data_IF_111913848504
#
_entry.id   IF_111913848504
#
_cell.length_a   1.000
_cell.length_b   1.000
_cell.length_c   1.000
_cell.angle_alpha   90.00
_cell.angle_beta   90.00
_cell.angle_gamma   90.00
#
_symmetry.space_group_name_H-M   'P 1'
#
loop_
_entity.id
_entity.type
_entity.pdbx_description
1 polymer ?
#
# COMPACT_ATOMS: atom_id res chain seq x y z
N UNK A 1 0.76 -4.71 19.28
CA UNK A 1 0.99 -3.84 18.42
C UNK A 1 2.07 -4.04 17.48
N UNK A 2 1.33 -3.68 15.68
CA UNK A 2 2.69 -3.65 14.80
C UNK A 2 2.32 -2.65 14.22
N UNK A 3 3.68 -1.96 13.27
CA UNK A 3 3.68 -1.41 12.47
C UNK A 3 3.44 -1.91 11.28
N UNK A 4 2.66 -1.30 10.24
CA UNK A 4 2.38 -1.84 8.73
C UNK A 4 3.03 -0.63 8.09
N UNK A 5 3.22 0.03 8.51
CA UNK A 5 4.12 1.12 7.74
C UNK A 5 4.56 2.54 8.22
N UNK A 6 5.75 3.01 8.27
CA UNK A 6 6.18 4.14 8.73
C UNK A 6 6.98 5.56 8.03
N UNK A 7 7.17 6.35 8.74
CA UNK A 7 7.82 7.30 7.85
C UNK A 7 7.06 8.49 6.91
N UNK A 8 5.59 8.59 7.58
CA UNK A 8 4.64 9.03 7.16
C UNK A 8 5.12 10.48 7.72
N UNK A 9 4.08 11.60 7.52
CA UNK A 9 3.87 12.62 8.03
C UNK A 9 3.11 13.19 8.95
N UNK A 10 1.93 13.65 8.43
CA UNK A 10 0.89 13.45 8.87
C UNK A 10 -0.57 12.99 8.43
N UNK A 11 -0.17 11.24 9.29
CA UNK A 11 -1.24 10.25 8.29
C UNK A 11 -3.03 10.94 8.97
N UNK A 12 -3.62 11.29 8.25
CA UNK A 12 -5.18 11.35 9.36
C UNK A 12 -6.07 10.40 9.29
N UNK A 13 -5.93 9.57 8.36
CA UNK A 13 -7.08 8.38 8.44
C UNK A 13 -6.27 6.89 7.37
N UNK A 14 -6.85 6.03 7.60
CA UNK A 14 -6.67 5.05 7.01
C UNK A 14 -7.77 4.28 6.97
N UNK A 15 -8.17 3.31 5.29
CA UNK A 15 -9.07 2.45 4.78
C UNK A 15 -8.29 1.29 4.35
N UNK A 16 -9.14 0.09 4.55
CA UNK A 16 -8.91 -1.15 4.10
C UNK A 16 -10.33 -1.90 3.73
N UNK A 17 -10.17 -2.26 2.11
CA UNK A 17 -10.50 -2.44 0.88
C UNK A 17 -10.78 -4.61 1.56
N UNK A 18 -12.06 -5.25 1.00
CA UNK A 18 -12.62 -5.82 1.31
C UNK A 18 -11.23 -7.27 1.01
N UNK A 19 -10.60 -6.84 0.06
CA UNK A 19 -9.40 -8.10 -0.38
C UNK A 19 -8.07 -8.01 1.23
N UNK A 20 -8.30 -6.84 1.74
CA UNK A 20 -7.23 -6.34 2.95
C UNK A 20 -6.26 -5.64 2.00
N UNK A 21 -6.60 -4.95 1.35
CA UNK A 21 -6.05 -3.42 0.81
C UNK A 21 -6.14 -2.61 1.66
N UNK A 22 -4.57 -1.79 2.17
CA UNK A 22 -4.94 -0.74 3.14
C UNK A 22 -4.49 0.40 2.00
N UNK A 23 -5.05 1.55 2.26
CA UNK A 23 -4.57 2.75 1.57
C UNK A 23 -4.96 3.79 2.45
N UNK A 24 -3.97 5.31 2.24
CA UNK A 24 -3.45 6.03 3.35
C UNK A 24 -3.83 7.05 2.73
N UNK A 25 -4.31 8.48 3.36
CA UNK A 25 -3.62 10.22 2.72
C UNK A 25 -2.40 10.38 3.94
N UNK A 26 -1.59 11.12 3.70
CA UNK A 26 -0.25 11.85 4.21
C UNK A 26 -0.47 13.38 3.80
N UNK A 27 -0.51 14.12 4.64
CA UNK A 27 -0.46 15.38 4.58
C UNK A 27 1.12 16.37 4.76
N UNK A 28 1.45 16.89 3.88
CA UNK A 28 1.94 17.67 3.96
C UNK A 28 2.39 18.96 2.66
N UNK A 29 1.81 20.03 3.19
CA UNK A 29 1.15 21.41 2.53
C UNK A 29 2.25 22.58 3.18
N UNK A 30 3.41 22.21 3.27
CA UNK A 30 4.59 23.61 3.62
C UNK A 30 4.74 24.25 2.66
N UNK A 31 4.24 24.79 1.99
CA UNK A 31 4.25 25.36 1.06
C UNK A 31 4.58 24.61 -0.66
N UNK A 32 4.90 23.34 -0.01
CA UNK A 32 5.50 22.22 -1.70
C UNK A 32 4.92 21.79 -2.45
N UNK A 33 3.41 21.43 -1.98
CA UNK A 33 2.63 20.90 -2.90
C UNK A 33 3.16 19.22 -2.62
N UNK A 34 3.29 18.83 -1.34
CA UNK A 34 3.49 17.33 -1.30
C UNK A 34 2.56 16.68 -0.80
N UNK A 35 1.17 16.84 -0.93
CA UNK A 35 -0.29 16.02 -0.12
C UNK A 35 0.01 14.96 -1.26
N UNK A 36 -0.28 13.89 -0.57
CA UNK A 36 -0.15 12.43 -1.49
C UNK A 36 -1.39 11.04 -1.08
N UNK A 37 -1.82 10.33 -1.57
CA UNK A 37 -2.13 8.95 -1.64
C UNK A 37 -1.76 7.93 -1.26
N UNK A 38 -1.47 7.35 -0.84
CA UNK A 38 -0.60 6.04 -0.51
C UNK A 38 -1.56 4.57 -0.65
N UNK A 39 -0.73 3.76 -1.19
CA UNK A 39 -1.24 1.92 -1.37
C UNK A 39 0.01 2.03 -0.12
N UNK A 40 -0.74 1.59 1.14
CA UNK A 40 0.19 0.86 2.06
C UNK A 40 0.86 -0.59 1.88
N UNK A 41 2.08 -0.37 1.30
CA UNK A 41 2.75 -1.66 1.20
C UNK A 41 3.01 -2.32 2.61
N UNK A 42 2.86 -3.36 3.37
CA UNK A 42 3.01 -3.54 4.75
C UNK A 42 4.52 -3.43 4.50
N UNK A 43 5.45 -3.20 6.24
CA UNK A 43 6.32 -2.60 6.66
C UNK A 43 7.12 -1.71 5.82
N UNK A 44 6.72 -1.07 4.69
CA UNK A 44 7.17 -0.03 3.88
C UNK A 44 7.52 1.44 5.03
N UNK A 45 9.01 2.05 4.45
CA UNK A 45 9.32 3.26 4.32
C UNK A 45 8.73 4.30 3.63
N UNK A 46 8.04 5.17 4.13
CA UNK A 46 6.83 6.23 3.03
C UNK A 46 7.86 7.25 2.74
N UNK A 47 9.31 7.32 3.26
CA UNK A 47 10.10 8.57 3.25
C UNK A 47 10.15 9.90 3.86
N UNK A 48 9.44 10.11 4.71
CA UNK A 48 9.33 11.77 5.11
C UNK A 48 10.78 12.39 5.12
N UNK A 49 10.93 11.47 6.27
CA UNK A 49 12.56 11.76 6.41
C UNK A 49 13.72 11.09 6.13
N UNK A 50 14.29 11.69 6.29
CA UNK A 50 16.28 10.92 5.10
C UNK A 50 15.95 9.27 6.45
N UNK A 51 15.89 8.17 5.58
CA UNK A 51 16.33 7.47 7.39
C UNK A 51 17.66 7.25 7.87
N UNK A 52 18.80 8.06 7.30
CA UNK A 52 20.20 8.10 7.55
C UNK A 52 20.40 8.75 8.69
N UNK A 53 19.76 10.26 8.59
CA UNK A 53 19.77 11.22 9.04
C UNK A 53 18.80 11.88 10.33
N UNK A 54 17.75 10.93 9.72
CA UNK A 54 16.73 11.64 10.25
C UNK A 54 15.69 13.09 9.76
N UNK A 55 16.26 13.93 9.06
CA UNK A 55 16.40 15.23 8.55
C UNK A 55 14.97 14.99 7.46
N UNK A 56 14.34 16.12 7.79
CA UNK A 56 12.85 16.58 6.43
C UNK A 56 13.91 16.91 4.68
N UNK A 57 12.73 17.31 4.51
CA UNK A 57 13.12 17.43 3.03
C UNK A 57 13.68 18.82 3.00
N UNK A 58 13.78 19.99 3.75
CA UNK A 58 14.47 21.34 3.86
C UNK A 58 15.92 20.94 4.01
N UNK A 59 16.66 20.02 4.59
CA UNK A 59 18.24 19.74 4.44
C UNK A 59 18.37 19.27 3.10
N UNK A 60 19.53 19.80 3.05
CA UNK A 60 20.29 19.68 1.91
C UNK A 60 21.12 18.23 2.36
N UNK A 61 21.12 17.18 1.11
CA UNK A 61 21.69 15.88 1.41
C UNK A 61 22.19 15.66 -0.08
N UNK A 62 22.85 14.51 -0.31
CA UNK A 62 23.21 13.72 -1.17
C UNK A 62 22.63 13.37 -2.22
N UNK A 63 22.20 13.23 -3.66
CA UNK A 63 21.27 13.13 -4.86
C UNK A 63 19.83 14.12 -4.48
N UNK A 64 19.76 15.32 -3.82
CA UNK A 64 18.89 15.94 -3.72
C UNK A 64 18.38 16.68 -5.04
N UNK A 65 17.12 16.07 -4.91
CA UNK A 65 16.47 16.26 -6.55
C UNK A 65 15.80 17.59 -6.31
N UNK A 66 15.30 17.72 -7.42
CA UNK A 66 14.44 19.49 -8.06
C UNK A 66 12.91 18.72 -7.63
N UNK A 67 12.19 18.00 -8.10
CA UNK A 67 10.78 17.05 -8.19
C UNK A 67 10.83 16.66 -6.80
N UNK A 68 9.05 17.02 -6.35
CA UNK A 68 8.54 16.53 -4.87
C UNK A 68 8.70 14.98 -4.54
N UNK A 69 8.37 14.15 -5.64
CA UNK A 69 8.99 12.82 -5.04
C UNK A 69 9.76 11.99 -4.19
N UNK A 70 10.81 12.58 -5.43
CA UNK A 70 12.65 12.68 -5.03
C UNK A 70 12.33 13.48 -3.68
N UNK A 71 12.39 14.52 -3.57
CA UNK A 71 13.11 15.88 -2.82
C UNK A 71 12.38 15.52 -1.56
N UNK A 72 11.28 15.81 -1.84
CA UNK A 72 10.19 15.61 -0.72
C UNK A 72 10.13 14.29 0.42
N UNK A 73 9.86 13.30 -0.44
CA UNK A 73 9.37 11.91 0.14
C UNK A 73 10.64 10.92 -0.38
N UNK A 74 11.78 11.66 -0.72
CA UNK A 74 12.78 10.59 -0.60
C UNK A 74 12.64 9.40 -1.53
N UNK A 75 11.88 9.55 -2.78
CA UNK A 75 11.25 8.34 -3.87
C UNK A 75 13.24 7.81 -4.29
N UNK A 76 13.79 8.65 -4.47
CA UNK A 76 15.06 8.20 -4.79
C UNK A 76 15.79 6.97 -4.18
N UNK A 77 15.41 6.95 -2.85
CA UNK A 77 16.74 5.67 -1.94
C UNK A 77 15.87 5.16 -2.11
N UNK A 78 16.95 3.65 -1.99
CA UNK A 78 16.48 2.69 -1.74
C UNK A 78 15.49 2.15 -0.19
N UNK A 79 14.33 1.42 -0.54
CA UNK A 79 13.85 1.51 1.02
C UNK A 79 12.49 1.62 0.92
N UNK A 80 12.34 3.11 0.08
CA UNK A 80 11.36 4.44 -0.24
C UNK A 80 10.27 3.86 -1.12
N UNK A 81 9.21 3.35 -0.31
CA UNK A 81 7.81 2.98 -1.37
C UNK A 81 7.43 3.99 -1.72
N UNK A 82 7.35 4.07 -3.15
CA UNK A 82 6.57 4.83 -4.09
C UNK A 82 5.52 5.73 -3.88
N UNK A 83 5.08 6.48 -3.98
CA UNK A 83 3.26 7.75 -4.17
C UNK A 83 2.29 6.49 -4.45
N UNK A 84 1.32 6.45 -4.41
CA UNK A 84 0.30 6.21 -5.36
C UNK A 84 -0.16 7.45 -6.61
N UNK A 85 -0.41 8.33 -5.91
CA UNK A 85 -0.49 9.75 -6.40
C UNK A 85 -0.11 11.47 -5.66
N UNK A 86 0.56 11.86 -5.98
CA UNK A 86 0.62 12.99 -5.93
C UNK A 86 -0.51 14.49 -5.46
N UNK A 87 -1.31 14.41 -5.12
CA UNK A 87 -2.23 15.54 -4.77
C UNK A 87 -2.28 16.73 -4.93
N UNK A 88 -1.00 17.19 -4.34
CA UNK A 88 -0.27 18.71 -4.84
C UNK A 88 -0.57 19.35 -3.03
N UNK A 89 -1.40 20.46 -3.17
CA UNK A 89 -1.74 21.64 -2.23
C UNK A 89 -3.28 20.34 -1.62
N UNK A 90 -3.37 20.81 -0.29
CA UNK A 90 -4.65 20.12 0.54
C UNK A 90 -4.20 20.09 2.00
N UNK A 91 -4.91 19.84 2.18
CA UNK A 91 -5.35 19.50 4.24
C UNK A 91 -6.39 17.90 3.87
N UNK A 92 -5.75 16.90 3.75
CA UNK A 92 -6.53 15.51 3.76
C UNK A 92 -6.97 15.56 4.77
N UNK A 93 -8.53 14.42 4.55
CA UNK A 93 -9.11 14.32 6.26
C UNK A 93 -9.28 12.58 5.76
N UNK A 94 -10.99 12.60 5.76
CA UNK A 94 -11.52 11.33 5.74
C UNK A 94 -11.10 10.47 4.37
N UNK A 95 -11.24 9.21 4.57
CA UNK A 95 -10.70 8.22 3.68
C UNK A 95 -11.52 6.73 3.84
N UNK A 96 -12.27 6.21 2.29
CA UNK A 96 -13.07 5.53 2.49
C UNK A 96 -13.06 4.44 1.30
N UNK A 97 -13.43 3.69 1.21
CA UNK A 97 -13.52 2.56 -0.48
C UNK A 97 -15.38 2.72 -0.04
N UNK A 98 -15.09 3.04 -1.75
CA UNK A 98 -16.45 2.75 -2.10
C UNK A 98 -17.15 1.39 -2.46
N UNK A 99 -17.46 0.13 -1.92
CA UNK A 99 -18.02 -0.73 -2.36
C UNK A 99 -19.46 -0.90 -2.31
N UNK A 100 -20.49 -0.11 -2.61
CA UNK A 100 -21.08 -0.28 -3.00
C UNK A 100 -21.56 -0.15 -4.93
N UNK A 101 -22.96 -0.28 -4.91
CA UNK A 101 -23.13 -0.66 -6.47
C UNK A 101 -24.50 0.92 -6.60
N UNK A 102 -24.79 1.84 -6.05
CA UNK A 102 -25.41 2.68 -6.55
C UNK A 102 -24.89 3.86 -7.86
N UNK A 103 -23.51 4.22 -7.02
CA UNK A 103 -22.87 4.77 -7.46
C UNK A 103 -22.41 4.73 -8.62
N UNK A 104 -22.09 5.49 -10.12
CA UNK A 104 -21.71 4.79 -11.52
C UNK A 104 -20.30 3.92 -10.96
N UNK A 105 -20.32 2.81 -12.19
CA UNK A 105 -19.10 2.28 -11.76
C UNK A 105 -18.04 2.31 -11.92
N UNK A 106 -17.43 3.94 -12.31
CA UNK A 106 -16.34 4.41 -11.96
C UNK A 106 -15.75 4.27 -10.44
N UNK A 107 -16.88 4.48 -9.52
CA UNK A 107 -16.09 4.66 -8.35
C UNK A 107 -16.39 3.09 -7.23
N UNK A 108 -17.05 2.16 -7.80
CA UNK A 108 -17.36 1.26 -7.36
C UNK A 108 -15.96 0.07 -6.89
N UNK A 109 -15.96 0.56 -5.46
CA UNK A 109 -14.58 -0.42 -5.12
C UNK A 109 -13.38 0.37 -5.17
N UNK A 110 -13.60 2.13 -5.43
CA UNK A 110 -12.76 2.75 -5.75
C UNK A 110 -12.41 3.88 -4.08
N UNK A 111 -11.43 4.11 -3.76
CA UNK A 111 -10.87 5.20 -2.69
C UNK A 111 -12.12 6.78 -2.99
N UNK A 112 -12.69 6.86 -1.85
CA UNK A 112 -13.23 8.23 -1.62
C UNK A 112 -12.82 9.07 -0.77
N UNK A 113 -12.45 10.37 -0.97
CA UNK A 113 -10.91 11.07 -0.07
C UNK A 113 -11.62 12.94 0.21
N UNK A 114 -11.76 13.22 1.62
CA UNK A 114 -12.09 14.09 1.46
C UNK A 114 -10.84 15.13 1.84
N UNK A 115 -10.91 16.49 1.18
CA UNK A 115 -9.51 17.09 1.16
C UNK A 115 -10.79 18.53 1.61
N UNK A 116 -10.12 19.10 2.95
CA UNK A 116 -10.67 20.06 3.50
C UNK A 116 -10.24 21.71 3.04
N UNK A 117 -8.72 21.69 2.44
CA UNK A 117 -8.06 22.38 2.21
C UNK A 117 -8.54 22.83 0.85
N UNK A 118 -8.66 22.55 -0.38
CA UNK A 118 -9.41 22.89 -1.34
C UNK A 118 -11.11 22.83 -1.53
N UNK A 119 -11.41 22.12 -0.93
CA UNK A 119 -13.04 22.37 -0.25
C UNK A 119 -13.91 21.27 -1.12
N UNK A 120 -13.11 19.97 -1.34
CA UNK A 120 -13.32 18.76 -2.17
C UNK A 120 -13.84 17.66 -1.70
N UNK A 121 -14.60 16.92 -2.27
CA UNK A 121 -13.97 15.29 -2.14
C UNK A 121 -13.65 15.17 -3.34
N UNK A 122 -12.96 13.98 -3.89
CA UNK A 122 -12.15 13.03 -4.81
C UNK A 122 -12.62 11.57 -4.86
N UNK A 123 -12.71 11.24 -6.05
CA UNK A 123 -12.25 9.74 -5.52
C UNK A 123 -11.04 9.84 -6.25
N UNK A 124 -10.93 8.44 -6.15
CA UNK A 124 -8.99 8.37 -7.22
C UNK A 124 -9.26 6.56 -7.50
N UNK A 125 -10.00 6.41 -8.88
CA UNK A 125 -9.76 5.51 -9.74
C UNK A 125 -8.82 4.87 -9.60
N UNK A 126 -8.66 3.63 -9.13
CA UNK A 126 -7.18 2.68 -9.41
C UNK A 126 -7.04 1.34 -9.69
N UNK A 127 -6.24 1.49 -10.62
CA UNK A 127 -5.52 0.27 -11.11
C UNK A 127 -4.74 -0.65 -11.18
N UNK A 128 -4.35 -1.66 -10.97
CA UNK A 128 -3.12 -2.61 -11.33
C UNK A 128 -2.43 -1.91 -11.98
N UNK A 129 -0.69 -1.64 -11.60
CA UNK A 129 -0.03 -1.07 -12.57
C UNK A 129 1.23 -2.44 -11.93
N UNK A 130 1.83 -3.28 -12.66
CA UNK A 130 2.79 -4.48 -11.90
C UNK A 130 2.39 -4.51 -10.45
N UNK A 131 3.50 -4.77 -9.45
CA UNK A 131 3.02 -5.22 -8.70
C UNK A 131 2.91 -4.06 -7.51
N UNK A 132 2.08 -2.58 -7.97
CA UNK A 132 1.54 -1.92 -7.70
C UNK A 132 0.32 -1.03 -8.32
N UNK A 133 0.32 0.27 -8.14
CA UNK A 133 -1.28 0.68 -8.56
C UNK A 133 -0.90 2.17 -9.13
N UNK A 134 -1.59 2.24 -9.91
CA UNK A 134 -1.71 3.79 -10.57
C UNK A 134 -3.52 4.16 -10.59
N UNK A 135 -3.33 5.31 -10.05
CA UNK A 135 -4.19 5.98 -9.73
C UNK A 135 -4.49 7.50 -10.58
N UNK A 136 -5.85 7.87 -10.71
CA UNK A 136 -6.52 8.91 -11.43
C UNK A 136 -7.54 9.89 -10.27
N UNK A 137 -6.91 10.99 -10.51
CA UNK A 137 -8.40 12.21 -9.81
C UNK A 137 -9.26 12.25 -10.34
N UNK A 138 -10.29 12.02 -9.59
CA UNK A 138 -12.16 12.57 -9.75
C UNK A 138 -12.64 13.08 -9.00
N UNK A 139 -12.91 14.81 -9.02
CA UNK A 139 -14.07 15.50 -8.61
C UNK A 139 -15.33 15.10 -8.26
N UNK A 140 -15.90 14.84 -7.26
CA UNK A 140 -16.93 13.97 -7.10
C UNK A 140 -18.37 15.21 -6.42
N UNK A 141 -17.45 16.08 -5.42
CA UNK A 141 -17.85 17.04 -4.85
C UNK A 141 -16.62 18.37 -4.93
N UNK A 142 -17.39 19.35 -5.34
CA UNK A 142 -16.72 20.74 -4.97
C UNK A 142 -17.78 21.90 -4.53
N UNK A 143 -17.43 22.28 -3.35
CA UNK A 143 -18.56 23.80 -3.03
C UNK A 143 -17.83 25.15 -3.30
N UNK A 144 -18.29 25.98 -3.35
CA UNK A 144 -17.97 27.36 -3.73
C UNK A 144 -18.09 28.07 -2.49
N UNK A 145 -18.77 27.65 -1.59
CA UNK A 145 -18.74 28.10 0.34
C UNK A 145 -17.35 27.81 0.83
N UNK A 146 -16.89 29.30 0.99
CA UNK A 146 -15.55 29.39 1.75
C UNK A 146 -14.95 28.59 2.90
N UNK A 147 -16.30 28.13 3.51
CA UNK A 147 -16.59 27.59 5.17
C UNK A 147 -16.54 26.34 4.65
N UNK A 148 -17.14 25.61 3.46
CA UNK A 148 -17.29 24.18 3.52
C UNK A 148 -15.71 23.22 3.55
N UNK A 149 -16.01 22.33 3.98
CA UNK A 149 -14.45 21.50 4.54
C UNK A 149 -15.15 20.38 5.01
N UNK A 150 -14.85 19.82 3.77
CA UNK A 150 -15.38 17.86 4.15
C UNK A 150 -14.35 17.52 4.70
N UNK A 151 -14.91 16.97 5.83
CA UNK A 151 -13.77 15.97 7.34
C UNK A 151 -13.63 14.77 7.22
N UNK A 152 -15.12 13.82 6.84
CA UNK A 152 -14.99 13.03 6.77
C UNK A 152 -15.96 12.19 5.49
N UNK A 153 -15.78 10.85 5.21
CA UNK A 153 -16.68 10.18 4.04
C UNK A 153 -17.11 8.81 4.55
N UNK A 154 -18.22 8.42 4.47
CA UNK A 154 -18.51 7.09 4.87
C UNK A 154 -19.99 6.52 3.30
N UNK A 155 -19.81 5.46 3.54
CA UNK A 155 -21.25 4.43 2.59
C UNK A 155 -22.40 4.16 3.08
N UNK A 156 -23.45 4.35 3.19
CA UNK A 156 -24.58 4.45 3.70
C UNK A 156 -24.84 2.87 3.59
N UNK A 157 -25.88 1.99 4.08
CA UNK A 157 -26.28 0.39 3.75
C UNK A 157 -27.21 0.74 2.76
N UNK A 158 -27.70 1.56 2.05
CA UNK A 158 -28.19 1.70 0.49
C UNK A 158 -27.23 2.06 -0.82
N UNK A 159 -25.94 2.27 -0.18
CA UNK A 159 -25.04 2.75 -1.04
C UNK A 159 -24.85 4.21 -1.54
N UNK A 160 -25.47 4.89 -1.11
CA UNK A 160 -25.08 6.59 -0.81
C UNK A 160 -23.96 7.02 0.09
N UNK A 161 -23.64 8.00 -0.31
CA UNK A 161 -22.34 8.58 0.80
C UNK A 161 -22.95 9.88 1.46
N UNK A 162 -22.14 9.55 2.44
CA UNK A 162 -22.59 10.46 3.58
C UNK A 162 -20.62 11.25 3.75
N UNK A 163 -20.92 13.01 3.55
CA UNK A 163 -19.48 13.42 4.07
C UNK A 163 -20.16 14.93 5.18
N UNK A 164 -19.42 14.33 6.14
CA UNK A 164 -19.36 15.28 7.10
C UNK A 164 -18.55 16.92 6.49
N UNK A 165 -18.97 17.90 7.00
CA UNK A 165 -18.40 19.14 6.44
C UNK A 165 -18.42 19.78 8.14
N UNK A 166 -16.73 20.27 8.43
CA UNK A 166 -16.54 20.65 9.30
C UNK A 166 -17.10 22.68 9.73
N UNK A 167 -17.39 23.04 8.28
CA UNK A 167 -17.57 24.26 8.15
C UNK A 167 -17.01 25.46 8.88
N UNK A 168 -15.92 25.32 8.24
CA UNK A 168 -14.81 26.70 9.02
C UNK A 168 -14.14 27.35 7.75
N UNK A 169 -13.66 28.79 8.18
CA UNK A 169 -13.07 29.53 7.08
C UNK A 169 -11.75 29.57 7.20
N UNK A 170 -11.28 28.66 7.83
CA UNK A 170 -9.70 28.33 8.18
C UNK A 170 -9.35 26.80 8.00
N UNK A 171 -8.25 26.65 7.57
CA UNK A 171 -8.04 24.92 7.38
C UNK A 171 -6.61 25.01 8.47
N UNK A 172 -6.34 23.62 9.33
CA UNK A 172 -5.33 23.64 10.35
C UNK A 172 -5.47 24.44 11.78
N UNK A 173 -4.56 23.80 12.28
CA UNK A 173 -4.64 24.11 13.80
C UNK A 173 -4.39 25.54 14.76
N UNK A 174 -4.06 26.55 13.59
CA UNK A 174 -3.70 27.78 13.97
C UNK A 174 -4.66 28.80 14.27
N UNK A 175 -5.54 29.02 13.50
CA UNK A 175 -6.78 29.63 13.68
C UNK A 175 -8.16 29.24 13.45
N UNK A 176 -8.94 29.33 14.65
CA UNK A 176 -10.40 28.72 14.18
C UNK A 176 -11.33 30.21 14.12
N UNK A 177 -11.96 30.41 13.11
CA UNK A 177 -12.69 31.76 12.87
C UNK A 177 -14.23 31.43 13.20
N UNK A 178 -14.52 30.80 13.72
CA UNK A 178 -15.90 30.09 14.15
C UNK A 178 -16.39 30.40 16.09
N UNK A 179 -15.68 31.43 16.39
CA UNK A 179 -15.32 32.06 17.86
C UNK A 179 -16.98 32.88 17.83
N UNK A 180 -18.22 32.83 17.41
CA UNK A 180 -19.25 33.37 17.33
C UNK A 180 -19.97 32.27 17.65
N UNK A 181 -20.92 32.18 18.45
CA UNK A 181 -22.16 31.29 18.76
C UNK A 181 -23.27 31.84 17.62
N UNK A 182 -23.26 30.81 16.74
CA UNK A 182 -24.50 30.24 15.26
C UNK A 182 -23.47 30.68 14.38
N UNK A 183 -22.30 30.85 14.24
CA UNK A 183 -21.65 30.67 12.97
C UNK A 183 -21.36 29.17 12.76
N UNK A 184 -21.45 28.33 14.42
CA UNK A 184 -21.00 26.72 14.26
C UNK A 184 -21.73 26.18 13.55
N UNK A 185 -22.18 25.87 12.30
CA UNK A 185 -22.86 25.43 11.33
C UNK A 185 -22.64 24.18 10.67
N UNK A 186 -22.14 23.66 11.35
CA UNK A 186 -21.37 22.21 10.61
C UNK A 186 -23.08 21.32 10.18
N UNK A 187 -22.58 20.76 8.73
CA UNK A 187 -23.55 20.16 7.78
C UNK A 187 -23.21 18.32 7.45
N UNK A 188 -24.35 17.65 7.52
CA UNK A 188 -23.90 16.62 6.65
C UNK A 188 -25.03 16.47 5.65
N UNK A 189 -24.21 16.13 4.89
CA UNK A 189 -24.26 15.76 3.41
C UNK A 189 -24.63 14.42 2.91
N UNK A 190 -25.94 13.68 1.82
CA UNK A 190 -25.69 12.69 1.46
C UNK A 190 -25.88 13.14 0.12
N UNK A 191 -24.73 12.31 -0.91
CA UNK A 191 -24.43 11.99 -2.12
C UNK A 191 -25.11 10.91 -2.86
N UNK A 192 -25.80 10.94 -3.74
CA UNK A 192 -26.49 10.05 -4.42
C UNK A 192 -26.61 10.16 -5.57
N UNK A 193 -26.51 9.74 -7.17
CA UNK A 193 -27.08 9.93 -8.28
C UNK A 193 -28.40 10.66 -8.30
N UNK A 194 -28.41 11.31 -9.42
CA UNK A 194 -29.44 12.36 -9.71
C UNK A 194 -30.70 11.80 -10.15
N UNK A 195 -31.94 11.92 -9.20
CA UNK A 195 -33.39 11.89 -9.31
C UNK A 195 -33.32 10.08 -8.66
N UNK A 196 -32.43 9.49 -7.79
CA UNK A 196 -32.07 8.18 -6.89
C UNK A 196 -32.12 8.65 -5.23
N UNK A 197 -32.86 9.75 -5.22
CA UNK A 197 -32.41 10.11 -3.72
C UNK A 197 -33.80 9.93 -2.66
N UNK A 198 -34.15 8.33 -2.71
CA UNK A 198 -34.90 7.88 -2.58
C UNK A 198 -34.42 7.71 -0.50
N UNK A 199 -35.83 8.19 0.28
CA UNK A 199 -34.94 8.13 1.84
C UNK A 199 -34.50 6.72 1.99
N UNK A 200 -33.66 6.43 2.39
CA UNK A 200 -33.16 5.26 2.99
C UNK A 200 -34.28 4.29 3.44
N UNK A 201 -35.09 3.21 3.18
CA UNK A 201 -35.58 2.97 4.81
C UNK A 201 -34.82 1.77 5.44
N UNK A 202 -34.63 1.62 6.43
CA UNK A 202 -33.65 1.13 7.16
C UNK A 202 -34.68 -0.55 7.21
N UNK A 203 -34.05 -1.64 6.31
CA UNK A 203 -34.76 -3.27 6.42
C UNK A 203 -34.44 -3.70 8.04
N UNK A 204 -35.50 -3.85 8.76
CA UNK A 204 -35.76 -4.62 10.06
C UNK A 204 -34.83 -5.98 9.56
N UNK A 205 -34.48 -6.84 10.38
CA UNK A 205 -34.09 -8.26 10.18
C UNK A 205 -33.49 -8.95 9.54
N UNK A 206 -32.24 -7.80 8.89
CA UNK A 206 -30.96 -8.40 7.85
C UNK A 206 -30.72 -9.66 8.68
N UNK A 207 -30.20 -10.63 7.37
CA UNK A 207 -29.61 -11.96 7.42
C UNK A 207 -27.82 -11.03 7.77
N UNK A 208 -27.40 -12.05 8.49
CA UNK A 208 -25.88 -12.10 8.62
C UNK A 208 -25.04 -12.09 7.22
N UNK A 209 -26.35 -12.74 5.70
CA UNK A 209 -25.50 -12.71 4.57
C UNK A 209 -25.67 -11.54 3.69
N UNK A 210 -26.78 -10.97 3.84
CA UNK A 210 -27.80 -9.70 3.37
C UNK A 210 -26.26 -8.32 4.20
N UNK A 211 -26.24 -8.52 5.19
CA UNK A 211 -25.27 -7.87 5.87
C UNK A 211 -24.18 -8.09 5.06
N UNK A 212 -23.18 -9.16 5.26
CA UNK A 212 -21.72 -8.96 5.21
C UNK A 212 -21.51 -8.63 3.31
N UNK A 213 -22.77 -8.82 2.60
CA UNK A 213 -22.87 -7.91 1.33
C UNK A 213 -22.78 -6.58 1.20
N UNK A 214 -23.25 -5.91 2.48
CA UNK A 214 -23.58 -4.46 2.74
C UNK A 214 -22.22 -3.57 1.83
N UNK A 215 -22.96 -2.52 1.26
CA UNK A 215 -21.63 -1.37 0.95
C UNK A 215 -21.08 -1.00 2.32
N UNK A 216 -21.99 -1.08 3.60
CA UNK A 216 -21.43 -0.17 4.58
C UNK A 216 -20.54 -1.08 5.53
N UNK A 217 -19.60 -0.73 6.37
CA UNK A 217 -18.64 -1.40 6.75
C UNK A 217 -19.19 -1.68 8.28
N UNK A 218 -19.94 -0.94 8.78
CA UNK A 218 -20.64 -1.33 10.33
C UNK A 218 -21.82 -2.66 10.07
N UNK A 219 -22.13 -2.76 8.99
CA UNK A 219 -23.02 -3.74 8.63
C UNK A 219 -22.00 -5.11 8.42
N UNK A 220 -21.41 -5.03 7.58
CA UNK A 220 -20.38 -5.80 7.25
C UNK A 220 -20.11 -6.43 8.91
N UNK A 221 -19.27 -5.67 9.42
CA UNK A 221 -18.40 -6.16 11.02
C UNK A 221 -19.39 -6.75 11.63
N UNK A 222 -20.59 -6.14 12.12
CA UNK A 222 -21.93 -7.12 12.36
C UNK A 222 -22.12 -8.61 11.99
N UNK A 223 -22.65 -8.64 10.57
CA UNK A 223 -22.33 -10.15 9.92
C UNK A 223 -21.06 -10.77 10.33
N UNK A 224 -19.65 -10.23 10.58
CA UNK A 224 -18.40 -10.88 10.05
C UNK A 224 -18.47 -11.42 11.62
N UNK A 225 -18.62 -10.65 12.59
CA UNK A 225 -19.09 -11.27 14.50
C UNK A 225 -20.19 -12.34 14.57
N UNK A 226 -21.02 -12.36 13.72
CA UNK A 226 -22.04 -13.62 13.55
C UNK A 226 -21.49 -14.58 13.47
N UNK A 227 -20.98 -14.59 11.72
CA UNK A 227 -20.55 -15.74 11.17
C UNK A 227 -19.17 -16.50 12.29
N UNK A 228 -18.44 -15.52 12.83
CA UNK A 228 -17.21 -15.70 13.52
C UNK A 228 -17.72 -16.66 14.97
N UNK A 229 -19.23 -16.24 15.30
CA UNK A 229 -19.32 -16.78 16.66
C UNK A 229 -20.02 -18.32 16.70
N UNK A 230 -20.48 -18.44 15.41
CA UNK A 230 -21.20 -19.48 15.59
C UNK A 230 -19.95 -20.44 14.03
N UNK A 231 -18.84 -20.27 13.78
CA UNK A 231 -18.05 -21.18 13.17
C UNK A 231 -18.48 -21.89 12.06
N UNK A 232 -17.78 -23.26 11.98
CA UNK A 232 -18.27 -23.99 11.40
C UNK A 232 -19.76 -24.09 10.86
N UNK A 233 -20.65 -24.07 12.11
CA UNK A 233 -21.95 -23.63 11.17
C UNK A 233 -22.44 -23.00 10.04
N UNK A 234 -21.54 -22.00 10.17
CA UNK A 234 -21.65 -20.96 8.89
C UNK A 234 -21.10 -21.55 7.42
N UNK A 235 -20.59 -22.12 7.49
CA UNK A 235 -20.01 -22.99 6.25
C UNK A 235 -20.69 -22.81 5.17
N UNK A 236 -21.89 -23.54 5.13
CA UNK A 236 -22.57 -23.69 3.85
C UNK A 236 -23.29 -22.04 3.43
N UNK A 237 -23.64 -21.38 3.97
CA UNK A 237 -23.65 -20.46 4.06
C UNK A 237 -22.97 -19.47 3.44
N UNK A 238 -21.39 -19.84 3.84
CA UNK A 238 -20.51 -18.75 3.40
C UNK A 238 -19.63 -19.32 2.08
N UNK A 239 -19.77 -20.71 1.52
CA UNK A 239 -19.34 -20.89 0.21
C UNK A 239 -21.12 -20.38 -0.38
N UNK A 240 -22.22 -20.31 0.08
CA UNK A 240 -22.94 -19.94 -1.63
C UNK A 240 -22.58 -18.35 -1.41
N UNK A 241 -22.15 -17.29 -0.27
CA UNK A 241 -21.42 -16.21 -1.07
C UNK A 241 -19.72 -16.22 -1.33
N UNK A 242 -18.90 -17.26 -1.55
CA UNK A 242 -17.97 -17.19 -1.97
C UNK A 242 -18.07 -17.51 -3.80
N UNK A 243 -19.56 -18.21 -3.83
CA UNK A 243 -20.19 -18.36 -5.18
C UNK A 243 -20.90 -17.10 -5.85
N UNK A 244 -20.44 -15.69 -5.43
CA UNK A 244 -20.76 -14.73 -5.49
C UNK A 244 -20.45 -14.03 -7.02
N UNK A 245 -20.53 -13.32 -7.96
CA UNK A 245 -19.71 -12.62 -8.94
C UNK A 245 -19.38 -11.30 -8.52
N UNK A 246 -19.92 -11.09 -7.51
CA UNK A 246 -19.16 -9.80 -6.78
C UNK A 246 -17.53 -10.28 -5.86
N UNK A 247 -17.03 -10.05 -6.46
CA UNK A 247 -15.36 -10.48 -5.89
C UNK A 247 -15.02 -9.76 -4.34
N UNK A 248 -15.40 -9.04 -4.10
CA UNK A 248 -15.42 -8.62 -2.88
C UNK A 248 -16.47 -9.24 -1.68
N UNK A 249 -17.35 -9.81 -2.14
CA UNK A 249 -18.57 -10.53 -0.94
C UNK A 249 -17.89 -12.47 -1.14
N UNK A 250 -16.88 -12.64 -2.14
CA UNK A 250 -16.01 -13.28 -2.17
C UNK A 250 -14.65 -13.58 -1.08
N UNK A 251 -14.37 -12.57 -1.08
CA UNK A 251 -12.95 -11.83 -0.17
C UNK A 251 -13.39 -12.14 1.16
N UNK A 252 -14.71 -11.43 1.43
CA UNK A 252 -15.25 -11.27 2.75
C UNK A 252 -15.84 -13.09 3.33
N UNK A 253 -16.39 -13.45 2.52
CA UNK A 253 -16.44 -14.68 2.71
C UNK A 253 -14.98 -15.77 3.23
N UNK A 254 -14.15 -15.98 2.21
CA UNK A 254 -12.97 -16.54 1.95
C UNK A 254 -12.24 -15.82 3.51
N UNK A 255 -12.40 -14.50 3.96
CA UNK A 255 -11.76 -14.56 5.26
C UNK A 255 -11.91 -15.14 6.41
N UNK A 256 -13.75 -15.64 6.13
CA UNK A 256 -14.48 -16.27 7.68
C UNK A 256 -14.42 -17.67 7.32
N UNK A 257 -14.45 -18.25 5.95
CA UNK A 257 -14.23 -20.08 5.79
C UNK A 257 -12.61 -19.97 6.09
N UNK A 258 -11.67 -19.24 5.61
CA UNK A 258 -10.25 -20.08 6.35
C UNK A 258 -10.28 -19.66 7.93
N UNK A 259 -11.05 -19.16 8.66
CA UNK A 259 -11.02 -19.31 9.82
C UNK A 259 -11.98 -20.15 10.84
N UNK A 260 -12.30 -20.96 10.14
CA UNK A 260 -13.09 -22.63 10.50
C UNK A 260 -12.37 -23.21 11.12
N UNK A 261 -12.03 -23.48 12.11
CA UNK A 261 -11.00 -24.53 12.98
C UNK A 261 -10.65 -25.83 12.11
N UNK A 262 -9.81 -26.15 12.23
CA UNK A 262 -9.27 -27.00 11.15
C UNK A 262 -9.61 -27.35 9.23
N UNK A 263 -10.19 -26.24 8.81
CA UNK A 263 -10.57 -25.98 7.91
C UNK A 263 -9.32 -24.97 6.83
N UNK A 264 -8.27 -24.32 7.33
CA UNK A 264 -8.02 -23.39 7.24
C UNK A 264 -7.34 -23.42 5.76
N UNK A 265 -6.03 -24.76 5.58
CA UNK A 265 -5.76 -24.80 4.59
C UNK A 265 -6.66 -25.18 3.62
N UNK A 266 -8.00 -25.93 3.45
CA UNK A 266 -8.14 -26.05 2.81
C UNK A 266 -9.00 -24.58 2.37
N UNK A 267 -9.43 -24.10 2.84
CA UNK A 267 -9.40 -22.49 2.32
C UNK A 267 -8.73 -22.01 1.93
N UNK A 268 -7.54 -21.41 2.31
CA UNK A 268 -6.57 -20.68 1.83
C UNK A 268 -6.03 -21.53 0.38
N UNK A 269 -6.04 -22.86 0.21
CA UNK A 269 -5.81 -23.49 -1.27
C UNK A 269 -7.09 -23.18 -1.66
N UNK A 270 -8.12 -23.14 -1.72
CA UNK A 270 -9.15 -22.56 -2.57
C UNK A 270 -8.91 -21.21 -2.76
N UNK A 271 -8.64 -20.13 -1.84
CA UNK A 271 -8.06 -18.72 -2.46
C UNK A 271 -6.63 -18.76 -3.56
N UNK A 272 -5.86 -19.43 -3.30
CA UNK A 272 -4.79 -19.25 -3.94
C UNK A 272 -4.85 -20.28 -5.27
N UNK A 273 -5.50 -20.79 -5.56
CA UNK A 273 -6.55 -21.59 -6.86
C UNK A 273 -8.02 -20.35 -7.57
N UNK A 274 -7.67 -18.95 -7.32
CA UNK A 274 -8.90 -18.38 -7.34
C UNK A 274 -8.07 -17.51 -8.83
N UNK A 275 -9.09 -17.29 -9.83
CA UNK A 275 -8.42 -16.98 -10.87
C UNK A 275 -8.26 -15.08 -11.26
N UNK A 276 -8.43 -14.74 -9.76
CA UNK A 276 -8.75 -13.78 -9.10
C UNK A 276 -7.61 -13.34 -9.03
N UNK A 277 -6.34 -12.70 -8.91
CA UNK A 277 -5.37 -12.27 -8.34
C UNK A 277 -5.65 -11.70 -6.57
N UNK A 278 -6.56 -10.60 -6.75
CA UNK A 278 -6.69 -10.09 -5.07
C UNK A 278 -7.28 -11.06 -4.46
N UNK A 279 -7.99 -12.10 -5.16
CA UNK A 279 -8.57 -13.46 -4.16
C UNK A 279 -6.90 -14.10 -3.92
N UNK A 280 -6.30 -14.01 -4.66
CA UNK A 280 -5.09 -15.31 -4.58
C UNK A 280 -4.03 -14.20 -3.24
N UNK A 281 -4.25 -13.33 -3.60
CA UNK A 281 -3.69 -12.16 -2.69
C UNK A 281 -3.88 -12.22 -0.84
N UNK A 282 -5.41 -12.54 -1.11
CA UNK A 282 -5.98 -12.87 0.34
C UNK A 282 -5.93 -14.06 1.49
N UNK A 283 -5.43 -14.87 0.14
CA UNK A 283 -5.32 -15.98 0.67
C UNK A 283 -3.64 -16.29 1.16
N UNK A 284 -2.86 -15.75 0.50
CA UNK A 284 -1.81 -15.12 1.02
C UNK A 284 -1.29 -14.62 2.77
N UNK A 285 -1.94 -13.75 2.48
CA UNK A 285 -2.48 -12.62 4.05
C UNK A 285 -3.07 -13.28 4.86
N UNK A 286 -4.17 -14.18 4.60
CA UNK A 286 -4.92 -14.86 5.51
C UNK A 286 -4.12 -15.92 6.17
N UNK A 287 -2.87 -16.53 5.38
CA UNK A 287 -2.63 -17.31 5.46
C UNK A 287 -0.55 -16.90 6.93
N UNK A 288 -0.54 -15.87 6.72
CA UNK A 288 0.53 -15.18 7.72
C UNK A 288 -0.33 -14.44 8.37
N UNK A 289 -1.60 -13.86 8.35
CA UNK A 289 -2.48 -13.31 9.51
C UNK A 289 -2.60 -14.64 10.75
N UNK A 290 -2.44 -15.34 10.03
CA UNK A 290 -2.81 -16.75 11.06
C UNK A 290 -1.81 -17.49 11.63
N UNK A 291 -0.94 -17.16 11.37
CA UNK A 291 0.39 -17.61 11.89
C UNK A 291 1.23 -18.87 10.83
N UNK A 292 0.20 -19.70 10.16
CA UNK A 292 0.49 -20.69 9.37
C UNK A 292 1.56 -20.90 8.99
N UNK A 293 2.25 -22.31 8.56
CA UNK A 293 3.86 -22.60 7.79
C UNK A 293 3.30 -21.89 6.54
N UNK A 294 3.89 -20.65 5.96
CA UNK A 294 3.75 -20.17 4.85
C UNK A 294 4.53 -20.56 3.63
N UNK A 295 5.78 -21.28 4.07
CA UNK A 295 6.16 -22.09 2.87
C UNK A 295 5.73 -22.89 1.62
N UNK A 296 4.71 -24.14 2.23
CA UNK A 296 3.76 -24.53 1.04
C UNK A 296 3.24 -24.06 0.82
N UNK A 297 2.88 -22.91 0.45
CA UNK A 297 1.71 -21.96 0.17
C UNK A 297 2.93 -21.55 -1.28
N UNK A 298 3.52 -20.76 -0.42
CA UNK A 298 4.72 -20.08 -1.07
C UNK A 298 5.74 -20.61 -2.37
N UNK A 299 5.96 -21.94 -2.39
CA UNK A 299 6.23 -22.46 -3.38
C UNK A 299 5.20 -22.67 -5.01
N UNK A 300 3.90 -22.77 -4.19
CA UNK A 300 2.76 -22.75 -5.23
C UNK A 300 3.00 -21.42 -6.41
N UNK A 301 2.76 -20.26 -5.45
CA UNK A 301 3.03 -18.98 -5.69
C UNK A 301 3.89 -17.72 -6.16
N UNK A 302 5.23 -18.23 -6.19
CA UNK A 302 6.37 -17.66 -6.19
C UNK A 302 6.53 -17.45 -7.77
N UNK A 303 6.10 -17.83 -8.42
CA UNK A 303 5.77 -18.13 -10.07
C UNK A 303 4.62 -17.75 -10.48
N UNK A 304 3.66 -16.80 -9.63
CA UNK A 304 2.41 -16.50 -9.92
C UNK A 304 2.63 -15.66 -11.71
N UNK A 305 1.80 -15.77 -12.16
CA UNK A 305 1.87 -14.76 -13.70
C UNK A 305 1.96 -13.20 -12.76
N UNK A 306 0.59 -12.96 -12.20
CA UNK A 306 0.62 -11.56 -11.40
C UNK A 306 1.93 -11.38 -10.68
N UNK A 307 2.30 -9.97 -10.78
CA UNK A 307 3.28 -9.44 -9.83
C UNK A 307 2.84 -9.12 -8.21
N UNK A 308 1.59 -8.90 -8.50
CA UNK A 308 0.79 -8.27 -7.21
C UNK A 308 0.90 -9.14 -6.08
N UNK A 309 0.64 -10.56 -6.51
CA UNK A 309 0.62 -11.70 -6.39
C UNK A 309 2.28 -12.17 -5.73
N UNK A 310 2.95 -12.29 -6.61
CA UNK A 310 4.68 -12.32 -6.28
C UNK A 310 4.64 -11.43 -5.18
N UNK A 311 4.96 -9.90 -5.23
CA UNK A 311 4.73 -9.13 -4.15
C UNK A 311 4.14 -9.72 -2.94
N UNK A 312 3.20 -10.16 -2.54
CA UNK A 312 2.79 -10.51 -1.86
C UNK A 312 3.39 -11.52 -1.18
N UNK A 313 3.82 -12.41 -2.22
CA UNK A 313 5.11 -13.49 -1.58
C UNK A 313 6.09 -13.20 -0.81
N UNK A 314 6.74 -12.18 -1.24
CA UNK A 314 7.81 -11.65 -1.21
C UNK A 314 7.79 -10.81 0.27
N UNK A 315 6.81 -10.18 0.75
CA UNK A 315 6.49 -9.66 1.91
C UNK A 315 6.41 -10.97 3.19
N UNK A 316 5.50 -11.84 2.52
CA UNK A 316 5.17 -13.19 3.54
C UNK A 316 6.92 -13.99 3.71
N UNK A 317 8.05 -13.48 3.13
CA UNK A 317 9.27 -14.05 3.51
C UNK A 317 9.58 -12.93 4.21
N UNK A 318 9.36 -11.91 4.67
CA UNK A 318 10.07 -11.00 5.72
C UNK A 318 10.30 -12.08 7.21
N UNK A 319 11.04 -11.97 7.95
CA UNK A 319 11.87 -12.85 9.00
C UNK A 319 11.48 -14.16 9.23
N UNK A 320 11.42 -14.85 7.83
CA UNK A 320 10.88 -16.36 7.87
C UNK A 320 12.20 -17.44 7.60
N UNK A 321 12.44 -17.73 9.03
CA UNK A 321 13.96 -18.91 8.67
C UNK A 321 13.43 -20.02 8.35
N UNK A 322 12.94 -20.22 7.45
CA UNK A 322 12.81 -21.59 6.85
C UNK A 322 14.01 -21.37 6.20
N UNK A 323 14.77 -22.88 5.80
CA UNK A 323 16.20 -23.12 5.10
C UNK A 323 15.66 -22.69 3.44
N UNK A 324 14.44 -23.03 3.36
CA UNK A 324 14.06 -22.82 1.81
C UNK A 324 13.40 -21.28 1.67
N UNK A 325 13.53 -20.35 2.75
CA UNK A 325 13.13 -18.96 2.57
C UNK A 325 13.78 -18.44 1.11
N UNK A 326 15.26 -18.43 1.35
CA UNK A 326 16.54 -17.55 0.60
C UNK A 326 15.96 -18.21 -0.66
N UNK A 327 15.82 -19.37 -1.10
CA UNK A 327 15.45 -20.34 -2.66
C UNK A 327 14.01 -19.45 -3.25
N UNK A 328 13.23 -19.51 -2.11
CA UNK A 328 12.23 -19.10 -2.39
C UNK A 328 12.18 -17.33 -3.22
N UNK A 329 12.07 -16.84 -2.58
CA UNK A 329 13.11 -15.12 -2.61
C UNK A 329 14.08 -15.19 -3.97
N UNK A 330 14.86 -15.87 -4.11
CA UNK A 330 16.13 -15.95 -5.27
C UNK A 330 15.00 -16.21 -6.58
N UNK A 331 14.18 -17.23 -6.58
CA UNK A 331 12.87 -17.14 -7.44
C UNK A 331 11.95 -15.95 -7.43
N UNK A 332 11.17 -15.46 -7.03
CA UNK A 332 11.19 -14.09 -7.16
C UNK A 332 12.15 -13.27 -7.59
N UNK A 333 13.18 -12.91 -6.85
CA UNK A 333 14.32 -11.35 -7.46
C UNK A 333 14.69 -12.08 -9.47
N UNK A 334 14.43 -13.14 -9.63
CA UNK A 334 14.94 -13.24 -10.96
C UNK A 334 13.95 -13.11 -11.71
N UNK A 335 12.95 -12.92 -10.93
CA UNK A 335 11.80 -12.14 -12.06
C UNK A 335 11.71 -10.30 -11.84
N UNK A 336 12.20 -9.85 -11.54
CA UNK A 336 12.62 -8.57 -11.75
C UNK A 336 13.34 -7.79 -13.22
N UNK A 337 12.92 -6.96 -13.33
CA UNK A 337 13.35 -6.61 -14.77
C UNK A 337 13.88 -5.27 -15.26
N UNK A 338 13.89 -4.68 -14.00
CA UNK A 338 14.32 -3.65 -13.91
C UNK A 338 13.61 -2.36 -14.13
N UNK A 339 12.24 -2.83 -13.86
CA UNK A 339 11.02 -1.32 -14.86
C UNK A 339 9.75 -1.43 -13.27
N UNK A 340 10.15 -2.57 -12.49
CA UNK A 340 8.67 -2.29 -11.52
C UNK A 340 9.55 -1.88 -9.79
N UNK A 341 9.31 -0.64 -9.72
CA UNK A 341 9.75 0.04 -8.64
C UNK A 341 9.10 -0.77 -7.29
N UNK A 342 7.76 -0.98 -7.24
CA UNK A 342 6.63 -1.37 -6.41
C UNK A 342 7.06 -3.01 -6.07
N UNK A 343 7.24 -3.79 -6.83
CA UNK A 343 8.08 -4.83 -7.03
C UNK A 343 9.71 -5.16 -6.06
N UNK A 344 10.27 -4.36 -6.65
CA UNK A 344 12.08 -4.31 -6.20
C UNK A 344 12.16 -4.19 -4.54
N UNK A 345 10.92 -2.65 -4.19
CA UNK A 345 10.62 -2.72 -2.71
C UNK A 345 10.41 -3.99 -1.85
N UNK A 346 9.21 -4.61 -2.60
CA UNK A 346 9.01 -6.02 -1.66
C UNK A 346 10.09 -7.40 -1.27
N UNK A 347 10.84 -7.23 -2.61
CA UNK A 347 12.05 -8.00 -2.52
C UNK A 347 13.03 -6.92 -1.27
N UNK A 348 12.95 -6.07 -1.18
CA UNK A 348 13.73 -5.38 -0.48
C UNK A 348 13.38 -5.39 1.45
N UNK A 349 12.09 -5.61 1.27
CA UNK A 349 11.50 -5.86 2.97
C UNK A 349 11.36 -6.90 2.94
N UNK A 350 11.65 -8.24 2.20
CA UNK A 350 11.58 -9.58 2.59
C UNK A 350 13.32 -9.64 2.97
N UNK A 351 14.03 -8.99 2.99
CA UNK A 351 15.59 -9.14 3.66
C UNK A 351 15.84 -8.54 4.73
N UNK A 352 14.68 -7.82 5.51
CA UNK A 352 14.78 -7.32 6.73
C UNK A 352 15.47 -7.90 7.48
N UNK A 353 16.75 -7.84 8.10
CA UNK A 353 17.64 -8.51 9.23
C UNK A 353 18.30 -10.12 8.61
N UNK A 354 17.54 -10.43 7.01
CA UNK A 354 18.30 -11.41 6.54
C UNK A 354 19.33 -11.11 5.14
N UNK A 355 19.71 -10.14 5.03
CA UNK A 355 20.20 -9.88 4.02
C UNK A 355 21.19 -10.35 3.26
N UNK A 356 22.43 -10.90 4.06
CA UNK A 356 23.35 -11.37 3.17
C UNK A 356 22.83 -13.00 3.29
N UNK A 357 21.91 -13.80 3.74
CA UNK A 357 21.40 -15.12 3.48
C UNK A 357 20.64 -14.80 2.05
N UNK A 358 19.37 -14.30 1.99
CA UNK A 358 19.10 -14.29 0.98
C UNK A 358 19.74 -13.61 -0.40
N UNK A 359 20.17 -12.70 0.10
CA UNK A 359 21.46 -11.68 -1.22
C UNK A 359 22.04 -12.61 -1.76
N UNK A 360 23.18 -13.93 -0.66
CA UNK A 360 24.15 -14.72 -0.92
C UNK A 360 23.51 -15.43 -1.89
N UNK A 361 22.64 -15.91 -1.59
CA UNK A 361 21.70 -17.20 -2.46
C UNK A 361 21.65 -16.72 -3.90
N UNK A 362 20.62 -15.66 -4.02
CA UNK A 362 20.88 -15.22 -5.33
C UNK A 362 22.21 -15.06 -6.24
N UNK A 363 23.06 -14.54 -5.69
CA UNK A 363 24.12 -14.63 -6.09
C UNK A 363 24.94 -16.20 -6.30
N UNK A 364 24.90 -16.85 -5.46
CA UNK A 364 25.25 -17.89 -5.83
C UNK A 364 24.46 -18.58 -6.87
N UNK A 365 23.23 -18.32 -7.50
CA UNK A 365 22.64 -18.55 -8.63
C UNK A 365 22.83 -18.03 -9.62
N UNK A 366 22.57 -16.80 -9.57
CA UNK A 366 22.96 -15.36 -11.13
C UNK A 366 24.62 -15.68 -11.26
N UNK A 367 25.28 -16.00 -10.50
CA UNK A 367 26.88 -15.98 -10.49
C UNK A 367 26.88 -14.87 -11.50
N UNK A 368 27.48 -14.81 -12.65
CA UNK A 368 28.41 -13.36 -13.11
C UNK A 368 26.97 -12.80 -14.17
N UNK A 369 25.60 -13.55 -14.03
CA UNK A 369 24.84 -13.11 -14.64
C UNK A 369 23.85 -11.65 -13.92
N UNK A 370 24.21 -11.15 -12.97
CA UNK A 370 23.87 -9.89 -12.11
C UNK A 370 23.66 -8.87 -12.88
N UNK A 371 24.78 -8.41 -13.67
CA UNK A 371 25.03 -7.39 -14.53
C UNK A 371 23.90 -7.89 -15.41
N UNK A 372 22.42 -7.19 -15.24
CA UNK A 372 21.52 -6.77 -15.98
C UNK A 372 20.67 -5.65 -15.49
N UNK A 373 19.78 -4.83 -15.92
CA UNK A 373 18.46 -3.82 -15.13
C UNK A 373 18.18 -4.41 -13.72
N UNK A 374 17.99 -5.63 -13.89
CA UNK A 374 16.82 -5.91 -12.61
C UNK A 374 17.99 -6.34 -11.47
N UNK A 375 18.93 -6.79 -12.02
CA UNK A 375 20.02 -7.14 -10.91
C UNK A 375 21.01 -6.04 -10.27
N UNK A 376 20.80 -5.21 -11.39
CA UNK A 376 21.52 -3.65 -10.75
C UNK A 376 20.79 -3.28 -9.81
N UNK A 377 19.49 -3.40 -10.26
CA UNK A 377 18.38 -2.82 -9.04
C UNK A 377 18.31 -3.43 -8.25
N UNK A 378 18.53 -4.86 -7.54
CA UNK A 378 18.84 -5.72 -6.60
C UNK A 378 19.55 -5.51 -5.84
N UNK A 379 20.67 -5.21 -6.68
CA UNK A 379 21.84 -4.84 -5.52
C UNK A 379 21.56 -3.38 -5.42
N UNK A 380 21.56 -2.47 -6.12
CA UNK A 380 21.05 -1.01 -5.96
C UNK A 380 20.31 -1.25 -4.10
N UNK A 381 18.95 -1.66 -4.49
CA UNK A 381 18.10 -1.81 -3.05
C UNK A 381 18.72 -2.66 -2.07
N UNK A 382 19.97 -4.02 -2.08
CA UNK A 382 20.62 -4.40 -1.19
C UNK A 382 21.22 -3.76 0.05
N UNK A 383 20.60 -4.18 1.20
CA UNK A 383 22.24 -3.62 2.44
C UNK A 383 23.09 -5.07 3.14
N UNK A 384 23.05 -6.10 1.70
CA UNK A 384 24.09 -7.09 2.37
C UNK A 384 25.47 -6.77 2.64
N UNK A 385 26.46 -7.05 3.10
CA UNK A 385 28.04 -7.16 2.84
C UNK A 385 28.64 -7.02 1.69
N UNK A 386 27.93 -8.02 0.79
CA UNK A 386 28.24 -8.26 -0.34
C UNK A 386 27.97 -7.08 -1.48
N UNK A 387 27.14 -6.18 -1.08
CA UNK A 387 26.39 -5.14 -2.00
C UNK A 387 27.41 -3.87 -2.51
N UNK A 388 28.20 -3.43 -1.39
CA UNK A 388 29.42 -2.41 -1.37
C UNK A 388 30.08 -2.71 -2.77
N UNK A 389 30.62 -3.90 -2.87
CA UNK A 389 31.74 -4.35 -3.94
C UNK A 389 31.10 -4.16 -5.57
N UNK A 390 29.88 -4.95 -5.29
CA UNK A 390 29.11 -4.59 -6.57
C UNK A 390 28.79 -3.31 -7.03
N UNK A 391 28.31 -2.52 -6.42
CA UNK A 391 28.56 -0.96 -6.11
C UNK A 391 29.55 -0.43 -7.01
N UNK A 392 30.64 -0.53 -6.56
CA UNK A 392 31.74 -0.41 -7.17
C UNK A 392 32.00 -0.53 -8.83
N UNK A 393 31.63 -1.75 -8.85
CA UNK A 393 31.54 -2.56 -10.18
C UNK A 393 30.62 -1.51 -10.66
N UNK A 394 29.46 -1.71 -10.25
CA UNK A 394 29.08 -0.96 -11.57
C UNK A 394 28.89 0.56 -11.94
N UNK A 395 29.54 1.46 -10.58
CA UNK A 395 29.77 2.83 -11.05
C UNK A 395 31.42 3.02 -11.72
N UNK A 396 32.67 2.15 -11.87
CA UNK A 396 33.46 1.79 -12.61
C UNK A 396 33.62 1.36 -14.17
N UNK A 397 32.20 0.68 -14.21
CA UNK A 397 31.70 -0.01 -15.85
C UNK A 397 31.29 0.93 -16.41
N UNK A 398 31.94 0.88 -17.99
CA UNK A 398 32.14 2.17 -18.66
C UNK A 398 30.53 1.96 -19.31
N UNK A 399 29.71 1.14 -19.27
CA UNK A 399 28.79 0.91 -19.75
C UNK A 399 27.10 1.89 -18.57
N UNK A 400 28.59 1.87 -17.61
CA UNK A 400 26.99 2.64 -16.68
C UNK A 400 27.17 3.92 -16.81
N UNK A 401 25.80 5.05 -17.32
CA UNK A 401 26.00 6.59 -17.94
C UNK A 401 26.49 6.97 -16.81
N UNK A 402 26.44 8.49 -16.74
CA UNK A 402 27.21 9.69 -15.93
C UNK A 402 26.11 9.97 -15.00
N UNK A 403 24.58 9.83 -16.04
CA UNK A 403 23.23 9.98 -14.90
C UNK A 403 22.83 9.13 -14.01
N UNK A 404 23.22 7.96 -14.48
CA UNK A 404 22.69 7.31 -13.11
C UNK A 404 23.74 6.62 -11.67
N UNK A 405 25.16 7.17 -11.98
CA UNK A 405 26.06 7.26 -11.34
C UNK A 405 25.65 7.61 -9.78
N UNK A 406 24.44 8.76 -9.40
CA UNK A 406 24.52 9.26 -8.59
C UNK A 406 23.67 8.36 -8.02
N UNK A 407 22.75 8.22 -8.32
CA UNK A 407 21.89 6.48 -7.83
C UNK A 407 23.01 5.72 -6.83
N UNK A 408 23.55 4.59 -7.80
CA UNK A 408 24.44 3.92 -6.99
C UNK A 408 25.58 4.39 -6.20
N UNK A 409 25.77 5.64 -6.24
CA UNK A 409 26.73 6.67 -5.03
C UNK A 409 25.95 7.31 -3.44
N UNK A 410 24.51 7.10 -4.12
CA UNK A 410 23.35 7.16 -2.71
C UNK A 410 22.98 5.84 -2.19
N UNK A 411 23.43 4.81 -2.99
CA UNK A 411 23.18 3.53 -2.43
C UNK A 411 24.05 3.09 -1.29
N UNK A 412 25.44 4.04 -2.08
CA UNK A 412 26.65 3.78 -0.62
C UNK A 412 26.65 4.12 0.72
N UNK A 413 25.84 4.48 0.73
CA UNK A 413 25.32 5.33 2.14
C UNK A 413 24.29 4.66 3.16
N UNK A 414 23.61 3.71 2.48
CA UNK A 414 22.83 2.86 3.08
C UNK A 414 23.90 1.16 3.50
N UNK A 415 24.86 1.49 3.53
CA UNK A 415 26.05 0.53 3.26
C UNK A 415 26.57 0.96 4.84
N UNK A 416 27.34 -0.46 5.48
CA UNK A 416 28.06 -0.05 6.73
C UNK A 416 29.24 -1.00 6.52
N UNK A 417 30.45 -1.21 7.86
CA UNK A 417 31.23 -1.49 7.41
C UNK A 417 32.45 -1.65 6.81
N UNK A 418 32.98 -2.73 6.82
CA UNK A 418 34.87 -2.42 6.51
C UNK A 418 34.46 -2.62 4.60
N UNK A 419 33.38 -3.59 4.32
CA UNK A 419 33.35 -3.63 2.95
C UNK A 419 33.20 -2.34 2.30
N UNK A 420 32.03 -1.25 2.76
CA UNK A 420 31.88 0.06 2.64
C UNK A 420 32.85 0.97 2.51
N UNK A 421 33.93 0.58 3.40
CA UNK A 421 35.36 1.26 3.79
C UNK A 421 36.40 1.25 2.44
N UNK A 422 36.66 0.06 2.23
CA UNK A 422 37.20 -0.29 1.36
C UNK A 422 36.67 0.04 -0.36
N UNK A 423 35.18 -0.35 -0.38
CA UNK A 423 34.82 0.20 -1.93
C UNK A 423 35.06 1.86 -1.92
N UNK A 424 34.86 2.38 -0.54
CA UNK A 424 35.23 4.23 -0.85
C UNK A 424 36.55 4.22 -1.55
N UNK A 425 37.38 3.86 -0.71
CA UNK A 425 39.30 3.67 -0.85
C UNK A 425 39.24 3.44 -2.39
N UNK A 426 39.04 2.52 -2.97
CA UNK A 426 38.88 2.16 -4.40
C UNK A 426 38.35 3.28 -5.31
N UNK A 427 36.95 3.72 -5.13
CA UNK A 427 36.44 4.36 -6.02
C UNK A 427 37.39 5.81 -6.05
N UNK A 428 38.02 6.54 -5.14
CA UNK A 428 38.78 7.56 -4.63
C UNK A 428 40.08 7.04 -6.15
N UNK A 429 40.68 6.03 -5.69
CA UNK A 429 41.92 5.63 -6.33
C UNK A 429 41.74 5.46 -7.52
N UNK A 430 40.34 5.17 -8.35
CA UNK A 430 40.29 4.96 -9.00
C UNK A 430 39.77 5.87 -10.33
N UNK A 431 39.26 7.28 -9.58
CA UNK A 431 38.76 8.55 -9.83
C UNK A 431 40.21 9.63 -9.68
N UNK A 432 41.17 9.36 -9.54
CA UNK A 432 42.56 9.73 -9.40
C UNK A 432 43.41 9.85 -10.70
#
# INVERSE_FOLDING_TARGET
VETLGFNFRNNYEVTVDSFGTIWQSDNDDDGNRGVRINYVMEFGNYGYTDELTGRGWRTKRTNQEKDIPSRHWHQNDPGVIPNLIQTGQGSPTGISIYEGTLLPKIFQGQIMHCDAGPRIVRAFPVKRSGAGYKGQTVNILQSKDPWYRPSDVCTAPDGSVFISDWHDGHVGGHHMTDHKPGQMTGRIYRLTPKGKSKAYKMVKNRTASSMLASPNMSERYIAWQQFHKVGSQAEDTLLKLWKSDDQRIRARAIHLLARIKGAENKYINKALNDSNPDIRITGIRIARERGLDIIPFLKKMVKDTDSGVRRECAIALRHNNSPQAPALWTELAKQHNGEDRWYLESLGLALDKQQDKFFGAWLDVVGSDWDTPGGRDIIWRSRSSKTSELLVKILLDKKTKEAEKPRYIRALDFQSGPEKDAALIKLISAGS
#
